data_IF_850120492380
#
_entry.id   IF_850120492380
#
_cell.length_a   1.000
_cell.length_b   1.000
_cell.length_c   1.000
_cell.angle_alpha   90.00
_cell.angle_beta   90.00
_cell.angle_gamma   90.00
#
_symmetry.space_group_name_H-M   'P 1'
#
loop_
_entity.id
_entity.type
_entity.pdbx_description
1 polymer ?
#
# COMPACT_ATOMS: atom_id res chain seq x y z
N UNK A 1 -27.94 -6.94 -7.87
CA UNK A 1 -27.26 -5.90 -7.63
C UNK A 1 -27.06 -6.69 -5.95
N UNK A 2 -26.22 -6.92 -5.39
CA UNK A 2 -25.81 -7.15 -3.79
C UNK A 2 -25.64 -5.65 -3.32
N UNK A 3 -26.23 -5.96 -2.22
CA UNK A 3 -25.94 -4.07 -1.23
C UNK A 3 -24.78 -4.25 -0.61
N UNK A 4 -24.04 -2.81 -0.53
CA UNK A 4 -22.96 -3.36 0.00
C UNK A 4 -22.71 -2.42 1.20
N UNK A 5 -22.32 -2.94 2.61
CA UNK A 5 -22.16 -2.04 3.71
C UNK A 5 -21.11 -2.31 3.82
N UNK A 6 -20.74 -1.02 4.56
CA UNK A 6 -19.68 -0.42 4.75
C UNK A 6 -19.20 -0.23 6.09
N UNK A 7 -18.36 -1.47 6.41
CA UNK A 7 -17.92 -1.56 8.37
C UNK A 7 -16.78 -0.10 7.75
N UNK A 8 -17.06 0.42 8.99
CA UNK A 8 -15.71 1.96 9.17
C UNK A 8 -14.85 1.42 10.76
N UNK A 9 -13.61 1.26 10.01
CA UNK A 9 -12.46 0.85 11.29
C UNK A 9 -11.85 2.10 11.19
N UNK A 10 -11.57 2.39 12.51
CA UNK A 10 -10.75 3.62 12.84
C UNK A 10 -9.43 2.55 13.04
N UNK A 11 -8.02 2.50 11.81
CA UNK A 11 -7.14 1.97 12.06
C UNK A 11 -6.43 2.39 13.71
N UNK A 12 -6.65 3.54 13.92
CA UNK A 12 -5.64 3.62 15.39
C UNK A 12 -6.37 2.78 16.26
N UNK A 13 -7.05 2.29 16.39
CA UNK A 13 -7.31 1.30 17.75
C UNK A 13 -7.29 -0.42 17.46
N UNK A 14 -6.67 -0.49 15.88
CA UNK A 14 -6.40 -2.26 15.57
C UNK A 14 -4.70 -2.30 15.76
N UNK A 15 -4.71 -3.23 16.24
CA UNK A 15 -3.30 -3.91 16.13
C UNK A 15 -3.80 -5.58 15.85
N UNK A 16 -2.15 -6.19 16.03
CA UNK A 16 -1.84 -7.85 15.70
C UNK A 16 -3.14 -8.26 16.89
N UNK A 17 -3.00 -7.90 17.87
CA UNK A 17 -3.96 -8.43 19.50
C UNK A 17 -5.12 -8.44 19.09
N UNK A 18 -5.89 -7.88 18.50
CA UNK A 18 -7.32 -7.06 18.35
C UNK A 18 -8.34 -7.11 16.85
N UNK A 19 -6.84 -7.26 15.96
CA UNK A 19 -7.42 -7.31 14.52
C UNK A 19 -9.02 -8.13 13.79
N UNK A 20 -8.30 -9.04 14.60
CA UNK A 20 -9.72 -9.85 14.52
C UNK A 20 -10.68 -9.52 14.40
N UNK A 21 -11.28 -9.02 16.03
CA UNK A 21 -12.29 -8.68 16.60
C UNK A 21 -13.25 -7.61 15.53
N UNK A 22 -12.28 -6.64 14.91
CA UNK A 22 -12.68 -5.76 13.65
C UNK A 22 -13.16 -6.42 12.69
N UNK A 23 -12.45 -7.57 12.71
CA UNK A 23 -12.14 -8.20 10.74
C UNK A 23 -13.01 -9.75 10.50
N UNK A 24 -12.95 -9.98 11.67
CA UNK A 24 -13.82 -11.95 11.84
C UNK A 24 -15.07 -11.43 10.39
N UNK A 25 -16.01 -10.13 10.60
CA UNK A 25 -17.07 -10.37 9.97
C UNK A 25 -17.05 -9.80 8.64
N UNK A 26 -16.30 -9.27 7.91
CA UNK A 26 -16.17 -8.68 6.83
C UNK A 26 -15.78 -9.40 5.32
N UNK A 27 -16.62 -9.68 4.74
CA UNK A 27 -15.97 -10.39 3.05
C UNK A 27 -15.11 -9.69 2.31
N UNK A 28 -14.08 -8.44 2.56
CA UNK A 28 -13.13 -7.98 1.95
C UNK A 28 -12.73 -6.44 2.50
N UNK A 29 -11.82 -6.35 2.64
CA UNK A 29 -11.22 -5.58 3.48
C UNK A 29 -10.34 -4.28 2.27
N UNK A 30 -10.56 -2.89 2.70
CA UNK A 30 -10.20 -1.82 1.85
C UNK A 30 -9.39 -0.87 2.47
N UNK A 31 -8.07 -0.64 2.14
CA UNK A 31 -6.83 0.20 3.03
C UNK A 31 -6.94 1.35 2.08
N UNK A 32 -8.11 2.59 2.30
CA UNK A 32 -7.72 3.69 1.23
C UNK A 32 -6.25 4.53 2.02
N UNK A 33 -6.02 5.50 1.08
CA UNK A 33 -4.79 6.51 1.05
C UNK A 33 -4.48 7.26 2.28
N UNK A 34 -3.32 7.46 2.61
CA UNK A 34 -3.52 8.38 3.93
C UNK A 34 -2.32 9.29 4.16
N UNK A 35 -1.81 9.62 5.15
CA UNK A 35 -0.75 10.85 5.42
C UNK A 35 -0.16 10.86 6.83
N UNK A 36 1.18 10.55 7.22
CA UNK A 36 2.00 10.55 8.53
C UNK A 36 1.89 9.17 8.73
N UNK A 37 2.25 8.99 9.32
CA UNK A 37 2.98 7.63 10.20
C UNK A 37 1.43 7.19 11.77
N UNK A 38 0.12 7.79 11.23
CA UNK A 38 -0.37 7.72 12.56
C UNK A 38 -1.55 6.63 11.60
N UNK A 39 -1.54 5.94 12.81
CA UNK A 39 -2.08 4.60 12.33
C UNK A 39 -1.78 3.75 11.02
N UNK A 40 -0.41 3.72 10.87
CA UNK A 40 -0.20 2.98 9.98
C UNK A 40 0.09 1.14 10.31
N UNK A 41 0.75 1.57 11.65
CA UNK A 41 0.90 -0.09 11.78
C UNK A 41 -0.78 -0.89 12.21
N UNK A 42 -1.93 -0.23 12.67
CA UNK A 42 -2.90 -0.98 12.53
C UNK A 42 -3.44 -1.06 11.38
N UNK A 43 -3.00 -0.29 10.59
CA UNK A 43 -2.94 -0.73 8.85
C UNK A 43 -2.96 -1.94 8.58
N UNK A 44 -1.30 -1.83 8.61
CA UNK A 44 -0.50 -3.21 8.39
C UNK A 44 -0.94 -4.42 9.15
N UNK A 45 -1.21 -4.01 10.14
CA UNK A 45 -1.80 -5.19 10.90
C UNK A 45 -3.16 -5.71 10.11
N UNK A 46 -4.31 -5.15 9.89
CA UNK A 46 -5.22 -5.23 8.64
C UNK A 46 -4.88 -5.85 7.26
N UNK A 47 -3.92 -5.70 6.49
CA UNK A 47 -3.13 -5.96 5.61
C UNK A 47 -2.89 -7.58 5.73
N UNK A 48 -2.40 -7.63 7.00
CA UNK A 48 -1.70 -9.12 7.33
C UNK A 48 -2.53 -9.85 7.56
N UNK A 49 -4.08 -9.50 8.18
CA UNK A 49 -4.76 -10.39 8.79
C UNK A 49 -5.83 -10.89 7.30
N UNK A 50 -5.62 -9.73 6.44
CA UNK A 50 -6.60 -10.00 5.03
C UNK A 50 -5.72 -11.00 4.27
N UNK A 51 -4.15 -10.82 4.15
CA UNK A 51 -3.58 -12.33 3.56
C UNK A 51 -3.41 -13.41 4.23
N UNK A 52 -3.52 -13.72 5.65
CA UNK A 52 -3.11 -15.03 6.54
C UNK A 52 -4.67 -15.36 6.44
N UNK A 53 -5.56 -14.70 6.27
CA UNK A 53 -7.32 -15.23 6.18
C UNK A 53 -7.74 -15.35 4.70
N UNK A 54 -7.18 -15.07 3.50
CA UNK A 54 -7.67 -15.31 2.56
C UNK A 54 -8.67 -14.01 2.75
N UNK A 55 -8.80 -13.18 3.28
CA UNK A 55 -10.26 -12.27 2.55
C UNK A 55 -9.18 -11.25 1.40
N UNK A 56 -10.44 -10.90 0.26
CA UNK A 56 -10.25 -9.96 -0.13
C UNK A 56 -9.57 -8.68 -0.43
N UNK A 57 -8.59 -8.38 -0.28
CA UNK A 57 -7.57 -6.91 -0.13
C UNK A 57 -7.80 -5.89 -1.47
N UNK A 58 -8.08 -4.85 -1.44
CA UNK A 58 -7.91 -3.53 -2.52
C UNK A 58 -7.00 -2.21 -0.95
N UNK A 59 -5.95 -2.52 -1.41
CA UNK A 59 -4.84 -1.00 -1.18
C UNK A 59 -4.67 0.02 -2.00
N UNK A 60 -5.58 1.16 -1.69
CA UNK A 60 -5.05 2.32 -2.30
C UNK A 60 -4.19 3.43 -2.41
N UNK A 61 -3.17 3.53 -3.28
CA UNK A 61 -2.22 4.73 -2.17
C UNK A 61 -1.23 4.59 -1.43
N UNK A 62 -1.08 4.72 -0.06
CA UNK A 62 -0.48 4.31 0.73
C UNK A 62 -1.33 3.38 1.37
N UNK A 63 -2.08 2.64 1.10
CA UNK A 63 -2.66 1.13 1.30
C UNK A 63 -2.25 0.00 0.63
N UNK A 64 -1.79 0.77 -0.52
CA UNK A 64 -1.00 -0.17 -1.35
C UNK A 64 0.75 -0.37 -1.15
N UNK A 65 1.40 1.07 -0.85
CA UNK A 65 2.70 0.81 -0.14
C UNK A 65 2.65 0.24 1.23
N UNK A 66 1.60 0.23 2.10
CA UNK A 66 1.67 -0.80 3.52
C UNK A 66 1.37 -1.91 3.42
N UNK A 67 0.86 -2.19 1.86
CA UNK A 67 1.42 -3.87 1.33
C UNK A 67 1.99 -4.81 1.02
N UNK A 68 3.01 -3.81 0.07
CA UNK A 68 4.15 -3.89 0.81
C UNK A 68 5.63 -4.26 1.12
N UNK A 69 5.19 -2.86 2.27
CA UNK A 69 5.76 -3.27 3.27
C UNK A 69 5.05 -4.35 4.60
N UNK A 70 3.88 -4.72 4.66
CA UNK A 70 3.99 -6.24 5.39
C UNK A 70 4.09 -7.16 4.74
N UNK A 71 4.75 -7.27 3.28
CA UNK A 71 5.02 -8.76 2.60
C UNK A 71 6.42 -8.46 2.85
N UNK A 72 6.91 -7.93 2.57
CA UNK A 72 8.68 -7.43 2.94
C UNK A 72 8.65 -7.59 4.34
N UNK A 73 8.09 -7.43 5.65
CA UNK A 73 8.11 -7.81 6.97
C UNK A 73 7.95 -9.52 7.56
N UNK A 74 6.46 -9.82 7.12
CA UNK A 74 6.40 -10.77 7.60
C UNK A 74 6.44 -11.71 6.35
N UNK A 75 6.57 -11.90 5.60
CA UNK A 75 7.25 -12.85 4.44
C UNK A 75 8.10 -13.17 3.83
N UNK A 76 9.05 -12.11 3.81
CA UNK A 76 10.41 -12.17 3.38
C UNK A 76 11.39 -11.88 4.21
N UNK A 77 10.85 -12.02 5.47
CA UNK A 77 12.11 -11.50 7.25
C UNK A 77 12.50 -10.19 6.92
N UNK A 78 12.07 -8.89 6.36
CA UNK A 78 13.05 -8.11 6.14
C UNK A 78 11.96 -7.05 7.43
N UNK A 79 12.85 -7.17 8.91
CA UNK A 79 12.00 -6.89 10.10
C UNK A 79 12.68 -5.43 10.23
N UNK A 80 11.95 -4.30 10.49
CA UNK A 80 12.31 -3.17 10.58
C UNK A 80 11.96 -2.47 9.10
N UNK A 81 11.63 -3.27 7.57
CA UNK A 81 11.25 -2.63 6.30
C UNK A 81 10.01 -1.76 6.63
N UNK A 82 10.05 0.00 6.21
CA UNK A 82 8.95 0.70 6.19
C UNK A 82 8.95 1.35 4.97
N UNK A 83 8.34 2.52 4.51
CA UNK A 83 8.76 3.56 4.27
C UNK A 83 9.27 4.82 4.23
N UNK A 84 10.19 4.99 3.95
CA UNK A 84 11.26 6.21 4.20
C UNK A 84 10.41 7.38 4.38
N UNK A 85 9.36 7.76 3.95
CA UNK A 85 8.41 8.76 4.28
C UNK A 85 7.87 8.65 5.97
N UNK A 86 7.58 7.35 6.68
CA UNK A 86 6.91 7.12 7.50
C UNK A 86 8.07 6.60 8.79
N UNK A 87 9.10 5.82 8.46
CA UNK A 87 10.08 5.90 9.02
C UNK A 87 11.48 6.08 8.48
N UNK A 88 11.93 7.22 8.30
CA UNK A 88 13.46 7.70 7.67
C UNK A 88 14.58 6.72 7.89
N UNK A 89 14.57 5.91 9.19
CA UNK A 89 15.73 5.15 10.02
C UNK A 89 15.68 4.07 9.20
N UNK A 90 14.25 3.48 8.78
CA UNK A 90 14.41 2.03 8.04
C UNK A 90 15.54 1.22 7.85
N UNK A 91 16.17 -0.07 8.11
CA UNK A 91 17.14 -0.50 7.24
C UNK A 91 16.66 -1.38 6.05
N UNK A 92 15.64 -1.03 5.66
CA UNK A 92 14.73 -1.64 4.31
C UNK A 92 13.57 -0.60 3.84
N UNK A 93 14.15 0.39 3.58
CA UNK A 93 13.18 1.27 2.61
C UNK A 93 12.94 0.93 1.32
N UNK A 94 11.47 0.24 1.74
CA UNK A 94 10.66 -0.58 0.86
C UNK A 94 9.83 0.28 -0.24
N UNK A 95 9.31 1.31 0.52
CA UNK A 95 9.21 2.85 -0.12
C UNK A 95 9.47 4.01 -0.12
N UNK A 96 10.20 4.27 -1.34
CA UNK A 96 10.84 5.43 -1.05
C UNK A 96 10.79 6.43 -1.91
N UNK A 97 11.80 7.68 -2.11
CA UNK A 97 12.04 8.33 -3.08
C UNK A 97 12.87 7.62 -4.26
N UNK A 98 12.46 8.08 -5.70
CA UNK A 98 13.69 7.20 -6.45
C UNK A 98 14.72 8.54 -6.53
N UNK A 99 15.78 7.43 -6.89
CA UNK A 99 17.19 8.09 -7.10
C UNK A 99 17.18 9.25 -7.27
N UNK A 100 16.57 9.88 -8.52
CA UNK A 100 16.58 10.83 -8.94
C UNK A 100 16.33 12.36 -8.33
N UNK A 101 15.12 11.87 -7.52
CA UNK A 101 14.94 12.95 -6.63
C UNK A 101 15.09 13.04 -5.21
N UNK A 102 15.90 12.11 -5.01
CA UNK A 102 17.00 12.56 -3.42
C UNK A 102 18.08 13.74 -3.49
N UNK A 103 18.12 14.15 -4.26
CA UNK A 103 19.15 15.20 -4.84
C UNK A 103 18.45 16.59 -4.73
N UNK A 104 17.03 16.52 -4.85
CA UNK A 104 16.57 17.72 -5.34
C UNK A 104 16.05 18.41 -3.72
N UNK A 105 16.55 19.67 -3.48
CA UNK A 105 16.23 20.64 -2.72
C UNK A 105 14.85 20.91 -2.24
N UNK A 106 13.70 21.65 -3.53
CA UNK A 106 12.66 21.57 -3.60
C UNK A 106 11.44 20.08 -4.05
N UNK A 107 11.56 19.60 -3.30
CA UNK A 107 10.76 18.08 -3.29
C UNK A 107 9.04 18.60 -3.57
N UNK A 108 9.03 19.51 -3.96
CA UNK A 108 7.66 19.94 -4.89
C UNK A 108 7.95 19.52 -5.82
N UNK A 109 8.95 18.99 -6.91
CA UNK A 109 9.05 18.61 -7.67
C UNK A 109 9.28 17.51 -8.24
N UNK A 110 9.08 16.69 -7.40
CA UNK A 110 9.10 15.00 -6.74
C UNK A 110 7.81 14.48 -6.93
N UNK A 111 6.84 15.27 -7.17
CA UNK A 111 5.40 14.94 -6.66
C UNK A 111 4.55 14.31 -8.48
N UNK A 112 4.33 13.09 -8.26
CA UNK A 112 3.45 12.48 -9.60
C UNK A 112 2.13 12.97 -9.26
N UNK A 113 1.59 14.11 -10.10
CA UNK A 113 0.12 14.66 -10.09
C UNK A 113 -0.20 14.44 -11.20
N UNK A 114 -1.56 14.20 -11.39
CA UNK A 114 -2.46 13.86 -13.01
C UNK A 114 -2.76 12.95 -13.44
N UNK A 115 -2.72 12.34 -14.42
CA UNK A 115 -3.13 11.00 -15.71
C UNK A 115 -1.53 10.88 -16.17
N UNK A 116 -1.17 9.89 -15.58
CA UNK A 116 -0.05 9.15 -16.41
C UNK A 116 -0.33 7.56 -16.87
N UNK A 117 0.07 7.38 -18.04
CA UNK A 117 0.47 6.03 -18.18
C UNK A 117 0.96 4.84 -17.41
N UNK A 118 0.31 3.48 -17.90
CA UNK A 118 0.66 2.47 -17.00
C UNK A 118 -0.09 1.59 -18.11
N UNK A 119 1.09 0.29 -18.11
CA UNK A 119 1.71 -1.05 -18.79
C UNK A 119 1.12 -1.82 -17.71
N UNK A 120 -0.17 -2.48 -17.81
CA UNK A 120 -0.27 -3.96 -17.15
C UNK A 120 0.30 -4.83 -18.05
N UNK A 121 1.26 -6.01 -16.72
CA UNK A 121 1.33 -6.85 -16.93
C UNK A 121 0.78 -7.95 -17.80
N UNK A 122 0.76 -8.47 -19.08
CA UNK A 122 0.14 -10.09 -18.88
C UNK A 122 0.08 -11.11 -18.14
N UNK A 123 -1.13 -11.63 -18.18
CA UNK A 123 -1.64 -12.25 -17.37
C UNK A 123 -1.78 -12.56 -16.15
N UNK A 124 -2.12 -10.92 -15.84
CA UNK A 124 -2.40 -10.48 -14.18
C UNK A 124 -4.28 -10.44 -14.02
N UNK A 125 -4.55 -10.16 -12.99
CA UNK A 125 -5.73 -9.96 -12.41
C UNK A 125 -6.22 -8.81 -12.96
N UNK A 126 -4.91 -7.22 -12.92
CA UNK A 126 -5.38 -6.23 -13.60
C UNK A 126 -5.78 -6.48 -15.18
N UNK A 127 -5.30 -7.01 -15.81
CA UNK A 127 -5.49 -7.37 -17.46
C UNK A 127 -6.69 -7.77 -17.58
N UNK A 128 -7.37 -9.11 -16.71
CA UNK A 128 -8.59 -9.17 -16.68
C UNK A 128 -9.50 -8.35 -16.92
N UNK A 129 -9.33 -7.21 -15.55
CA UNK A 129 -10.33 -6.23 -14.79
C UNK A 129 -10.66 -5.32 -16.04
N UNK A 130 -9.24 -4.55 -16.59
CA UNK A 130 -9.37 -3.55 -17.32
C UNK A 130 -9.27 -4.05 -18.86
N UNK A 131 -9.39 -5.16 -18.91
CA UNK A 131 -9.57 -5.89 -20.27
C UNK A 131 -8.50 -4.91 -21.65
N UNK A 132 -7.24 -4.04 -21.24
CA UNK A 132 -6.09 -3.63 -22.29
C UNK A 132 -4.80 -3.65 -21.22
N UNK A 133 -4.10 -3.44 -22.21
CA UNK A 133 -2.56 -3.61 -21.58
C UNK A 133 -2.26 -2.23 -21.46
N UNK A 134 -2.44 -1.26 -21.82
CA UNK A 134 -2.22 0.34 -21.83
C UNK A 134 -3.37 1.31 -21.07
N UNK A 135 -2.85 2.05 -20.14
CA UNK A 135 -4.10 2.50 -19.28
C UNK A 135 -3.85 4.11 -19.09
N UNK A 136 -4.54 4.35 -18.59
CA UNK A 136 -3.97 6.08 -17.73
C UNK A 136 -4.72 5.59 -17.15
N UNK A 137 -3.98 6.37 -15.10
CA UNK A 137 -4.66 6.57 -14.05
C UNK A 137 -4.39 8.25 -13.36
N UNK A 138 -5.15 8.24 -12.79
CA UNK A 138 -5.09 9.63 -11.91
C UNK A 138 -3.60 9.17 -10.62
N UNK A 139 -2.74 10.20 -10.76
CA UNK A 139 -1.63 9.71 -9.55
C UNK A 139 -1.63 10.97 -8.91
N UNK A 140 -1.39 11.12 -7.04
CA UNK A 140 -1.18 12.05 -6.63
C UNK A 140 -0.24 11.55 -4.96
N UNK A 141 1.15 11.16 -5.34
CA UNK A 141 1.60 10.87 -4.40
C UNK A 141 3.08 11.01 -4.82
N UNK A 142 4.23 10.95 -3.83
CA UNK A 142 5.73 11.34 -4.10
C UNK A 142 6.73 10.12 -4.05
N UNK A 143 6.22 8.93 -3.24
CA UNK A 143 6.82 8.08 -2.98
C UNK A 143 6.75 7.00 -3.75
N UNK A 144 7.38 5.92 -4.51
CA UNK A 144 7.52 4.91 -5.23
C UNK A 144 7.86 3.48 -4.21
N UNK A 145 7.59 2.37 -5.13
CA UNK A 145 7.85 1.37 -4.67
C UNK A 145 9.84 1.49 -4.83
N UNK A 146 10.71 0.95 -4.31
CA UNK A 146 12.22 1.02 -4.34
C UNK A 146 12.67 -0.02 -4.66
N UNK A 147 13.02 0.69 -6.11
CA UNK A 147 13.41 0.13 -7.02
C UNK A 147 14.62 -1.42 -6.78
N UNK A 148 15.72 -1.09 -5.67
CA UNK A 148 16.39 -1.69 -5.44
C UNK A 148 16.02 -3.37 -4.86
N UNK A 149 14.55 -3.24 -4.82
CA UNK A 149 13.78 -4.71 -3.73
C UNK A 149 12.88 -4.97 -5.31
N UNK A 150 13.31 -4.43 -6.40
CA UNK A 150 12.14 -4.66 -7.16
C UNK A 150 12.49 -6.25 -7.89
N UNK A 151 13.36 -7.13 -7.53
CA UNK A 151 13.90 -7.95 -8.18
C UNK A 151 13.54 -9.29 -6.84
#
# INVERSE_FOLDING_TARGET
>A
KKDVVVKWIDSSEVNDDNVEAYLSDVDGILVPGGFGFRASEGKIAAIRYARENNIPFFGICLGMQLATVEFARHVLGYEGAHSAELDPSTPYPIIDLLPEQKDIEDLGGTLRLGLYPCHIKEGTLAEKIYNKNDIEERHRHRYEFNNEFRE
#
